data_IF_735784481878
#
_entry.id   IF_735784481878
#
_cell.length_a   1.000
_cell.length_b   1.000
_cell.length_c   1.000
_cell.angle_alpha   90.00
_cell.angle_beta   90.00
_cell.angle_gamma   90.00
#
_symmetry.space_group_name_H-M   'P 1'
#
loop_
_entity.id
_entity.type
_entity.pdbx_description
1 polymer ?
#
# COMPACT_ATOMS: atom_id res chain seq x y z
N UNK A 1 12.07 -9.90 15.67
CA UNK A 1 11.23 -9.82 15.26
C UNK A 1 10.29 -9.60 16.40
N UNK A 2 9.95 -9.31 15.61
CA UNK A 2 8.98 -8.52 16.11
C UNK A 2 8.17 -9.73 17.16
N UNK A 3 8.18 -9.67 18.15
CA UNK A 3 7.67 -9.98 18.94
C UNK A 3 6.20 -9.26 19.76
N UNK A 4 6.68 -8.19 18.85
CA UNK A 4 5.22 -7.36 19.14
C UNK A 4 4.64 -8.04 17.98
N UNK A 5 3.33 -7.63 18.83
CA UNK A 5 2.47 -8.98 18.52
C UNK A 5 1.30 -8.14 17.07
N UNK A 6 1.77 -6.45 17.25
CA UNK A 6 1.22 -5.92 16.15
C UNK A 6 2.00 -6.15 15.01
N UNK A 7 3.46 -6.41 15.28
CA UNK A 7 4.47 -6.39 14.18
C UNK A 7 4.06 -7.88 13.53
N UNK A 8 3.98 -8.97 14.10
CA UNK A 8 3.92 -9.62 13.92
C UNK A 8 2.56 -10.36 12.99
N UNK A 9 1.35 -9.49 13.45
CA UNK A 9 0.22 -9.35 12.31
C UNK A 9 0.65 -8.61 11.20
N UNK A 10 1.29 -7.83 11.52
CA UNK A 10 1.18 -6.94 9.84
C UNK A 10 2.30 -7.89 9.15
N UNK A 11 3.09 -8.47 9.60
CA UNK A 11 4.04 -9.42 9.17
C UNK A 11 3.39 -10.70 8.39
N UNK A 12 3.02 -11.48 8.85
CA UNK A 12 1.98 -13.00 8.25
C UNK A 12 1.26 -12.37 7.90
N UNK A 13 0.07 -11.36 8.53
CA UNK A 13 -1.39 -11.21 7.71
C UNK A 13 -1.30 -9.92 7.41
N UNK A 14 -0.16 -9.40 7.29
CA UNK A 14 0.00 -8.12 6.56
C UNK A 14 -0.14 -8.89 4.61
N UNK A 15 0.29 -9.67 4.35
CA UNK A 15 0.75 -10.45 2.99
C UNK A 15 -0.65 -10.73 2.77
N UNK A 16 -1.24 -11.62 3.78
CA UNK A 16 -2.33 -12.27 3.39
C UNK A 16 -3.41 -11.14 3.26
N UNK A 17 -3.56 -9.87 4.12
CA UNK A 17 -4.55 -8.76 4.14
C UNK A 17 -4.35 -8.12 2.70
N UNK A 18 -3.19 -7.73 2.30
CA UNK A 18 -3.41 -7.02 1.32
C UNK A 18 -4.01 -7.96 0.03
N UNK A 19 -3.61 -8.92 0.16
CA UNK A 19 -3.57 -9.79 -1.23
C UNK A 19 -5.02 -9.95 -1.39
N UNK A 20 -5.89 -10.35 -0.41
CA UNK A 20 -7.41 -9.58 0.16
C UNK A 20 -8.02 -8.48 -0.13
N UNK A 21 -7.57 -7.86 0.29
CA UNK A 21 -7.67 -6.26 -0.45
C UNK A 21 -7.94 -6.23 -1.95
N UNK A 22 -6.59 -6.60 -2.16
CA UNK A 22 -6.41 -6.40 -3.64
C UNK A 22 -7.10 -7.23 -5.02
N UNK A 23 -8.06 -8.28 -4.07
CA UNK A 23 -8.80 -9.54 -4.60
C UNK A 23 -10.29 -8.70 -4.39
N UNK A 24 -10.61 -8.02 -3.03
CA UNK A 24 -11.62 -7.42 -3.38
C UNK A 24 -12.13 -6.02 -3.85
N UNK A 25 -11.10 -5.10 -4.63
CA UNK A 25 -11.18 -3.98 -4.67
C UNK A 25 -10.65 -3.97 -6.16
N UNK A 26 -11.53 -3.12 -7.09
CA UNK A 26 -11.04 -2.78 -8.14
C UNK A 26 -9.73 -2.20 -8.44
N UNK A 27 -9.30 -2.31 -9.65
CA UNK A 27 -8.01 -1.60 -9.38
C UNK A 27 -7.26 -0.72 -9.59
N UNK A 28 -8.57 0.62 -9.56
CA UNK A 28 -8.74 1.90 -9.64
C UNK A 28 -8.94 1.95 -7.78
N UNK A 29 -9.88 1.25 -7.48
CA UNK A 29 -9.91 1.63 -6.14
C UNK A 29 -8.68 1.07 -5.65
N UNK A 30 -7.84 -0.20 -5.66
CA UNK A 30 -6.75 -0.40 -4.41
C UNK A 30 -5.32 0.23 -4.67
N UNK A 31 -5.34 1.22 -6.07
CA UNK A 31 -4.42 2.05 -6.03
C UNK A 31 -4.71 3.10 -5.08
N UNK A 32 -6.27 3.56 -4.95
CA UNK A 32 -6.51 4.78 -4.16
C UNK A 32 -6.16 4.36 -2.99
N UNK A 33 -6.59 3.24 -2.46
CA UNK A 33 -5.63 2.22 -0.87
C UNK A 33 -4.40 2.90 -0.76
N UNK A 34 -4.20 2.46 -1.88
CA UNK A 34 -2.37 2.74 -1.58
C UNK A 34 -1.81 4.17 -1.46
N UNK A 35 -2.55 4.77 -2.06
CA UNK A 35 -1.55 6.32 -2.36
C UNK A 35 -2.38 6.68 -1.09
N UNK A 36 -3.54 6.52 -0.30
CA UNK A 36 -4.57 6.95 0.68
C UNK A 36 -3.50 6.67 1.69
N UNK A 37 -2.90 5.17 1.91
CA UNK A 37 -1.62 5.31 3.12
C UNK A 37 -0.99 6.01 2.77
N UNK A 38 -0.21 6.07 1.64
CA UNK A 38 1.00 6.67 1.69
C UNK A 38 1.07 8.28 2.25
N UNK A 39 -0.48 9.35 1.63
CA UNK A 39 -0.60 10.21 2.22
C UNK A 39 -0.80 10.38 3.65
N UNK A 40 -1.59 8.97 4.58
CA UNK A 40 -1.68 9.15 5.54
C UNK A 40 -0.31 9.12 6.18
N UNK A 41 0.32 8.36 5.89
CA UNK A 41 1.79 8.04 7.16
C UNK A 41 2.90 9.23 6.58
N UNK A 42 2.49 9.81 5.46
CA UNK A 42 3.18 10.81 5.07
C UNK A 42 2.84 11.77 5.97
N UNK A 43 1.96 12.48 6.15
CA UNK A 43 1.49 13.35 6.94
C UNK A 43 1.61 13.33 8.54
N UNK A 44 1.96 11.80 8.94
CA UNK A 44 1.70 11.74 10.37
C UNK A 44 3.42 12.01 10.47
N UNK A 45 4.71 11.78 9.63
CA UNK A 45 5.69 11.92 9.91
C UNK A 45 6.33 12.79 10.47
N UNK A 46 5.74 14.17 10.46
CA UNK A 46 6.22 15.23 11.52
C UNK A 46 5.58 15.41 12.85
N UNK A 47 4.49 14.87 13.38
CA UNK A 47 4.25 14.59 14.38
C UNK A 47 3.92 13.67 15.13
N UNK A 48 4.14 12.51 14.79
CA UNK A 48 4.86 11.27 15.58
C UNK A 48 5.78 11.41 15.91
N UNK A 49 6.16 10.27 16.94
CA UNK A 49 7.31 9.53 17.59
C UNK A 49 8.01 8.70 16.94
N UNK A 50 6.90 8.47 15.55
CA UNK A 50 7.28 7.19 15.21
C UNK A 50 7.65 7.17 13.83
N UNK A 51 8.14 8.00 13.33
CA UNK A 51 8.88 8.67 11.73
C UNK A 51 9.64 7.35 11.29
N UNK A 52 10.01 6.38 12.09
CA UNK A 52 11.19 5.42 11.38
C UNK A 52 9.99 4.14 11.01
N UNK A 53 9.10 4.03 11.71
CA UNK A 53 8.02 3.31 11.49
C UNK A 53 6.91 3.63 10.75
N UNK A 54 6.66 4.59 10.48
CA UNK A 54 5.61 5.71 9.45
C UNK A 54 6.60 5.46 7.86
N UNK A 55 8.04 5.64 8.00
CA UNK A 55 8.37 5.79 6.74
C UNK A 55 8.59 4.25 6.38
N UNK A 56 8.86 3.82 7.20
CA UNK A 56 8.43 1.79 6.46
C UNK A 56 7.37 1.49 6.19
N UNK A 57 6.16 2.14 6.79
CA UNK A 57 4.90 1.62 6.23
C UNK A 57 4.58 2.79 4.69
N UNK A 58 5.06 3.97 4.79
CA UNK A 58 5.47 4.67 3.20
C UNK A 58 6.05 4.03 2.46
N UNK A 59 7.72 3.68 2.37
CA UNK A 59 8.12 2.32 2.25
C UNK A 59 7.43 0.84 1.23
N UNK A 60 6.81 -0.03 2.51
CA UNK A 60 6.39 -0.36 2.06
C UNK A 60 4.56 -0.49 1.30
N UNK A 61 3.91 0.49 1.32
CA UNK A 61 2.50 1.19 0.75
C UNK A 61 3.22 1.30 -1.12
N UNK A 62 4.31 2.70 -0.83
CA UNK A 62 4.92 2.63 -2.12
C UNK A 62 5.39 1.20 -2.67
N UNK A 63 6.08 0.51 -2.30
CA UNK A 63 6.42 -0.16 -3.09
C UNK A 63 5.44 -1.32 -3.73
N UNK A 64 4.24 -1.34 -3.02
CA UNK A 64 3.21 -2.02 -3.54
C UNK A 64 2.12 -1.49 -4.46
N UNK A 65 2.35 0.16 -4.31
CA UNK A 65 2.16 1.15 -5.45
C UNK A 65 2.85 0.61 -6.54
N UNK A 66 3.81 0.52 -7.06
CA UNK A 66 4.81 0.20 -7.98
C UNK A 66 4.18 -0.80 -8.55
N UNK A 67 4.41 -1.87 -7.53
CA UNK A 67 3.92 -3.50 -8.15
C UNK A 67 2.64 -3.32 -8.81
N UNK A 68 1.71 -2.57 -8.69
CA UNK A 68 0.67 -2.34 -9.04
C UNK A 68 0.37 -2.23 -10.43
N UNK A 69 1.22 -0.94 -10.83
CA UNK A 69 1.48 -0.44 -11.72
C UNK A 69 2.00 -1.24 -12.24
N UNK A 70 3.01 -1.81 -12.51
CA UNK A 70 4.19 -2.31 -12.94
C UNK A 70 3.24 -3.94 -13.40
N UNK A 71 2.90 -4.21 -12.81
CA UNK A 71 2.04 -5.43 -13.20
C UNK A 71 0.39 -5.15 -14.36
N UNK A 72 0.18 -4.25 -14.59
CA UNK A 72 -0.57 -3.52 -15.67
C UNK A 72 -0.27 -4.51 -16.60
N UNK A 73 -1.73 -4.34 -17.60
CA UNK A 73 -1.20 -5.03 -19.10
C UNK A 73 -0.32 -4.01 -19.08
N UNK A 74 0.44 -4.29 -19.85
CA UNK A 74 1.17 -3.48 -21.00
C UNK A 74 1.24 -2.62 -21.72
N UNK A 75 1.80 -1.64 -22.05
CA UNK A 75 1.43 -0.58 -22.74
C UNK A 75 -0.46 0.12 -22.56
N UNK A 76 -0.61 -0.44 -21.22
CA UNK A 76 -2.42 0.22 -21.23
C UNK A 76 -2.23 0.87 -19.97
N UNK A 77 -2.03 2.82 -19.63
CA UNK A 77 -2.06 3.47 -18.70
C UNK A 77 -3.37 3.50 -18.09
N UNK A 78 -3.22 3.96 -16.54
CA UNK A 78 -4.45 4.40 -15.73
C UNK A 78 -5.50 4.86 -16.32
N UNK A 79 -4.86 5.76 -17.27
CA UNK A 79 -6.09 7.11 -18.17
C UNK A 79 -7.02 5.95 -18.61
N UNK A 80 -6.22 5.36 -19.71
CA UNK A 80 -6.97 4.44 -20.63
C UNK A 80 -8.04 3.46 -20.02
N UNK A 81 -7.59 2.98 -18.61
CA UNK A 81 -8.56 2.12 -18.35
C UNK A 81 -9.77 2.29 -17.21
N UNK A 82 -9.50 3.78 -17.44
CA UNK A 82 -10.49 4.54 -16.50
C UNK A 82 -11.15 4.82 -17.39
N UNK A 83 -10.94 5.18 -18.49
CA UNK A 83 -12.31 6.05 -19.43
C UNK A 83 -12.86 4.92 -20.25
N UNK A 84 -12.76 3.85 -19.54
CA UNK A 84 -13.63 2.60 -20.37
C UNK A 84 -14.35 2.36 -18.98
#
# INVERSE_FOLDING_TARGET
>A
MSNDPKSTYYDSGGIETIAIIKAKLTPEQFQGYLLGNIIKYSCRLNFKENGSRDSEKISMYSKWLKNHFDDRPHGMPVSDIQKN
#
